data_IF_142301404187
#
_entry.id   IF_142301404187
#
_cell.length_a   1.000
_cell.length_b   1.000
_cell.length_c   1.000
_cell.angle_alpha   90.00
_cell.angle_beta   90.00
_cell.angle_gamma   90.00
#
_symmetry.space_group_name_H-M   'P 1'
#
loop_
_entity.id
_entity.type
_entity.pdbx_description
1 polymer ?
#
# COMPACT_ATOMS: atom_id res chain seq x y z
N UNK A 1 -5.77 2.74 12.95
CA UNK A 1 -5.71 1.84 12.82
C UNK A 1 -4.24 1.44 13.62
N UNK A 2 -3.51 0.56 14.30
CA UNK A 2 -2.75 0.46 14.91
C UNK A 2 -1.52 -0.47 14.22
N UNK A 3 -0.45 -0.52 15.02
CA UNK A 3 0.52 -1.04 14.69
C UNK A 3 0.66 -2.47 13.96
N UNK A 4 -0.33 -3.65 15.29
CA UNK A 4 -1.00 -4.44 14.96
C UNK A 4 -1.07 -4.99 13.92
N UNK A 5 -2.86 -4.01 13.42
CA UNK A 5 -3.35 -4.11 12.27
C UNK A 5 -2.57 -4.15 11.37
N UNK A 6 -1.56 -2.76 11.47
CA UNK A 6 -0.78 -2.26 9.91
C UNK A 6 -0.31 -3.43 9.65
N UNK A 7 0.62 -3.88 10.44
CA UNK A 7 1.75 -4.84 10.29
C UNK A 7 0.72 -6.43 9.39
N UNK A 8 -0.26 -6.92 10.27
CA UNK A 8 -0.85 -7.70 10.43
C UNK A 8 -1.21 -7.86 9.11
N UNK A 9 -1.81 -6.57 8.64
CA UNK A 9 -2.94 -6.41 6.99
C UNK A 9 -1.61 -6.25 5.91
N UNK A 10 -0.34 -6.43 6.27
CA UNK A 10 0.57 -5.90 5.25
C UNK A 10 1.23 -7.32 5.00
N UNK A 11 1.24 -7.72 5.92
CA UNK A 11 2.04 -9.68 6.28
C UNK A 11 0.86 -10.21 5.36
N UNK A 12 -0.75 -9.89 5.84
CA UNK A 12 -2.00 -10.95 4.64
C UNK A 12 -1.76 -10.25 3.25
N UNK A 13 -1.66 -9.36 2.98
CA UNK A 13 -1.73 -8.85 1.84
C UNK A 13 -0.40 -9.08 0.43
N UNK A 14 0.86 -9.83 1.21
CA UNK A 14 2.13 -10.02 0.69
C UNK A 14 2.42 -11.39 0.59
N UNK A 15 1.08 -12.14 1.56
CA UNK A 15 1.63 -13.77 1.81
C UNK A 15 3.37 -13.75 2.70
N UNK A 16 3.83 -12.93 3.48
CA UNK A 16 4.99 -12.81 3.79
C UNK A 16 4.32 -14.09 5.28
N UNK A 17 5.93 -14.75 5.09
CA UNK A 17 5.74 -16.07 6.07
C UNK A 17 5.80 -15.88 7.06
N UNK A 18 6.58 -14.58 7.48
CA UNK A 18 6.85 -14.40 9.12
C UNK A 18 6.77 -12.52 9.62
N UNK A 19 6.28 -12.29 10.46
CA UNK A 19 6.45 -10.97 10.97
C UNK A 19 7.63 -10.44 10.90
N UNK A 20 8.61 -10.62 11.24
CA UNK A 20 9.89 -10.41 11.16
C UNK A 20 10.00 -9.99 9.53
N UNK A 21 9.98 -10.67 8.40
CA UNK A 21 9.67 -10.35 7.13
C UNK A 21 9.02 -9.17 6.84
N UNK A 22 7.83 -9.03 7.01
CA UNK A 22 6.89 -8.26 7.27
C UNK A 22 7.39 -6.42 7.48
N UNK A 23 7.66 -6.59 8.68
CA UNK A 23 8.34 -5.44 9.51
C UNK A 23 9.78 -4.90 8.57
N UNK A 24 10.41 -5.65 8.11
CA UNK A 24 11.70 -4.99 7.09
C UNK A 24 11.51 -5.01 6.06
N UNK A 25 10.02 -5.20 5.00
CA UNK A 25 9.49 -4.57 4.28
C UNK A 25 9.10 -3.44 4.33
N UNK A 26 7.88 -2.69 5.45
CA UNK A 26 7.45 -1.91 6.01
C UNK A 26 8.63 -0.93 6.17
N UNK A 27 9.64 -1.01 7.11
CA UNK A 27 10.74 -0.47 7.19
C UNK A 27 11.27 -0.10 5.92
N UNK A 28 11.76 -0.82 5.13
CA UNK A 28 12.63 -0.66 3.89
C UNK A 28 12.11 0.51 2.95
N UNK A 29 10.97 0.52 3.12
CA UNK A 29 9.61 1.24 2.12
C UNK A 29 10.03 2.25 2.46
N UNK A 30 9.37 2.77 4.20
CA UNK A 30 8.84 4.43 4.80
C UNK A 30 10.19 4.64 5.04
N UNK A 31 11.69 4.08 5.45
CA UNK A 31 12.81 4.77 5.55
C UNK A 31 13.13 5.07 3.92
N UNK A 32 13.20 4.76 3.05
CA UNK A 32 13.68 5.04 1.83
C UNK A 32 12.55 6.21 1.40
N UNK A 33 11.35 6.04 1.59
CA UNK A 33 10.75 7.07 1.11
C UNK A 33 10.76 8.43 2.23
N UNK A 34 10.88 8.47 3.29
CA UNK A 34 11.01 9.63 4.14
C UNK A 34 12.56 10.23 4.08
N UNK A 35 13.60 9.48 3.25
CA UNK A 35 14.96 9.82 2.36
C UNK A 35 14.43 10.94 1.20
N UNK A 36 13.77 10.57 0.46
CA UNK A 36 13.37 10.79 -0.46
C UNK A 36 12.53 12.34 -0.38
N UNK A 37 11.56 12.40 0.87
CA UNK A 37 10.90 13.36 0.85
C UNK A 37 11.41 14.19 1.69
N UNK A 38 11.25 15.89 1.77
CA UNK A 38 11.85 17.22 2.48
C UNK A 38 10.81 16.14 3.75
N UNK A 39 11.96 17.02 5.10
CA UNK A 39 11.51 16.73 6.53
C UNK A 39 9.84 16.78 6.87
N UNK A 40 9.62 18.23 6.49
CA UNK A 40 8.05 18.69 6.94
C UNK A 40 7.22 18.03 5.91
N UNK A 41 7.02 17.05 4.81
CA UNK A 41 6.51 16.22 3.97
C UNK A 41 6.71 15.05 4.85
N UNK A 42 7.61 14.34 5.10
CA UNK A 42 7.91 12.85 6.08
C UNK A 42 6.95 13.22 7.08
N UNK A 43 7.20 14.13 7.75
CA UNK A 43 6.19 14.74 9.04
C UNK A 43 4.87 14.68 9.26
N UNK A 44 4.72 14.58 7.98
CA UNK A 44 3.21 15.58 7.72
C UNK A 44 2.33 13.81 7.49
N UNK A 45 3.03 12.98 6.49
CA UNK A 45 2.29 12.07 6.51
C UNK A 45 2.54 10.79 6.87
N UNK A 46 3.61 10.75 8.37
CA UNK A 46 3.68 10.36 9.38
C UNK A 46 2.76 10.55 11.15
N UNK A 47 2.46 11.97 10.40
CA UNK A 47 1.52 12.27 11.90
C UNK A 47 0.14 11.63 12.07
N UNK A 48 -0.80 10.92 10.85
CA UNK A 48 -1.42 10.30 10.89
C UNK A 48 -0.72 8.45 11.00
N UNK A 49 0.24 8.15 11.14
CA UNK A 49 0.49 7.12 11.39
C UNK A 49 0.53 6.23 12.61
N UNK A 50 0.85 5.08 13.12
CA UNK A 50 0.95 4.59 14.41
C UNK A 50 2.44 4.53 14.89
N UNK A 51 2.66 4.77 16.03
CA UNK A 51 3.78 5.30 16.68
C UNK A 51 5.02 4.58 16.18
N UNK A 52 5.01 3.35 15.94
CA UNK A 52 6.05 2.46 15.28
C UNK A 52 6.63 2.57 13.99
N UNK A 53 5.37 3.06 13.25
CA UNK A 53 5.21 3.07 11.69
C UNK A 53 5.54 4.47 11.50
N UNK A 54 5.44 5.72 11.72
CA UNK A 54 5.81 7.05 11.84
C UNK A 54 6.94 7.08 12.05
N UNK A 55 8.02 6.15 12.78
CA UNK A 55 9.09 6.45 13.63
C UNK A 55 10.18 6.16 12.02
N UNK A 56 9.92 5.24 11.13
CA UNK A 56 10.13 5.07 9.56
C UNK A 56 10.29 5.96 9.12
N UNK A 57 9.19 6.58 8.91
CA UNK A 57 9.58 8.18 7.97
C UNK A 57 10.26 9.25 8.60
N UNK A 58 10.11 8.98 9.99
CA UNK A 58 11.54 10.31 10.84
C UNK A 58 12.52 9.96 11.00
N UNK A 59 12.44 9.39 12.70
CA UNK A 59 13.18 9.25 13.58
C UNK A 59 14.48 8.63 12.95
N UNK A 60 14.28 7.32 12.21
CA UNK A 60 14.89 6.38 11.25
C UNK A 60 16.00 7.01 10.48
N UNK A 61 15.33 8.00 10.02
CA UNK A 61 15.46 8.70 8.72
C UNK A 61 17.03 9.66 9.34
N UNK A 62 18.30 9.91 8.63
CA UNK A 62 18.83 10.52 9.17
C UNK A 62 18.78 12.04 8.37
N UNK A 63 18.74 11.77 6.77
CA UNK A 63 18.72 12.83 5.81
C UNK A 63 17.64 12.97 5.24
N UNK A 64 16.84 13.93 5.17
CA UNK A 64 15.62 14.17 4.63
C UNK A 64 15.72 14.66 3.08
N UNK A 65 15.38 14.53 1.69
CA UNK A 65 14.84 15.53 0.72
C UNK A 65 16.01 15.38 -0.48
N UNK A 66 16.53 14.23 0.09
CA UNK A 66 17.35 13.35 -1.30
C UNK A 66 17.10 13.48 -2.57
N UNK A 67 17.32 13.41 -3.51
CA UNK A 67 17.01 13.30 -5.08
C UNK A 67 17.35 12.07 -5.61
N UNK A 68 16.68 11.04 -5.84
CA UNK A 68 16.68 9.91 -6.39
C UNK A 68 15.31 9.30 -7.01
N UNK A 69 15.25 8.56 -8.07
CA UNK A 69 13.96 8.22 -8.70
C UNK A 69 13.61 7.15 -8.37
N UNK A 70 12.70 6.42 -9.13
CA UNK A 70 12.03 5.10 -8.85
C UNK A 70 12.74 3.80 -9.08
N UNK A 71 13.94 3.74 -9.64
CA UNK A 71 14.74 2.57 -9.80
C UNK A 71 15.59 2.58 -8.75
N UNK A 72 16.46 3.53 -8.63
CA UNK A 72 17.35 3.73 -6.84
C UNK A 72 16.91 3.41 -5.85
N UNK A 73 15.25 3.62 -5.63
CA UNK A 73 14.54 3.52 -4.63
C UNK A 73 13.88 2.23 -4.47
N UNK A 74 13.98 1.29 -5.58
CA UNK A 74 13.62 -0.38 -5.16
C UNK A 74 14.95 -1.00 -5.16
N UNK A 75 15.91 -0.18 -5.45
CA UNK A 75 17.59 -0.70 -5.32
C UNK A 75 17.72 -1.12 -3.79
N UNK A 76 17.32 0.40 -3.27
CA UNK A 76 17.74 0.87 -1.56
C UNK A 76 16.73 -0.24 -1.16
N UNK A 77 15.47 -0.35 -1.18
CA UNK A 77 14.52 -1.14 -0.37
C UNK A 77 14.95 -2.48 -0.88
N UNK A 78 15.20 -3.14 -2.17
CA UNK A 78 15.68 -4.36 -2.22
C UNK A 78 17.03 -4.74 -1.14
N UNK A 79 18.07 -4.01 -1.34
CA UNK A 79 19.03 -3.90 -0.26
C UNK A 79 18.57 -4.69 0.96
N UNK A 80 18.24 -3.55 1.64
CA UNK A 80 17.69 -3.36 2.80
C UNK A 80 16.47 -4.56 3.06
N UNK A 81 15.86 -5.27 2.61
CA UNK A 81 15.27 -6.08 2.65
C UNK A 81 16.31 -7.68 2.36
N UNK A 82 16.80 -7.67 1.57
CA UNK A 82 17.51 -8.48 1.01
C UNK A 82 16.79 -9.42 0.10
N UNK A 83 15.34 -9.05 -0.62
CA UNK A 83 14.60 -9.73 -1.61
C UNK A 83 15.34 -8.76 -3.25
N UNK A 84 14.85 -9.53 -4.50
CA UNK A 84 14.90 -9.50 -5.55
C UNK A 84 14.42 -7.51 -6.26
N UNK A 85 14.91 -6.92 -7.10
CA UNK A 85 14.08 -5.70 -7.54
C UNK A 85 12.57 -5.72 -7.49
N UNK A 86 11.86 -6.63 -8.43
CA UNK A 86 10.45 -7.00 -8.97
C UNK A 86 10.07 -7.14 -7.44
N UNK A 87 10.42 -7.97 -6.96
CA UNK A 87 9.84 -8.06 -5.79
C UNK A 87 9.99 -7.04 -4.31
N UNK A 88 10.50 -6.46 -4.04
CA UNK A 88 10.78 -4.61 -3.74
C UNK A 88 10.18 -4.53 -4.09
N UNK A 89 10.10 -3.91 -5.49
CA UNK A 89 9.10 -3.04 -5.90
C UNK A 89 7.56 -3.06 -5.59
N UNK A 90 7.55 -4.53 -5.58
CA UNK A 90 5.68 -4.85 -5.13
C UNK A 90 5.39 -4.90 -3.98
N UNK A 91 6.20 -4.88 -2.87
CA UNK A 91 6.55 -4.40 -1.21
C UNK A 91 6.19 -3.17 -1.12
N UNK A 92 6.91 -2.56 -1.98
CA UNK A 92 6.74 -1.20 -1.69
C UNK A 92 5.10 -0.31 -2.40
N UNK A 93 5.07 -1.31 -3.32
CA UNK A 93 3.40 -0.48 -3.57
C UNK A 93 2.52 -0.49 -2.96
N UNK A 94 2.36 -2.09 -2.29
CA UNK A 94 1.61 -2.62 -0.80
C UNK A 94 1.33 -1.50 0.17
N UNK A 95 2.88 -1.64 0.41
CA UNK A 95 2.82 -0.79 1.87
C UNK A 95 2.38 1.08 1.59
N UNK A 96 2.51 1.47 0.22
CA UNK A 96 2.09 2.96 0.03
C UNK A 96 0.82 2.34 -0.15
N UNK A 97 0.02 1.58 -0.71
CA UNK A 97 -1.27 1.41 -0.77
C UNK A 97 -2.02 1.16 0.72
N UNK A 98 -1.43 0.44 1.37
CA UNK A 98 -2.08 0.86 3.07
C UNK A 98 -2.00 2.09 3.60
N UNK A 99 -0.76 2.82 3.38
CA UNK A 99 -0.66 4.21 3.83
C UNK A 99 -1.64 5.30 3.30
N UNK A 100 -2.20 5.09 2.10
CA UNK A 100 -3.23 5.59 1.36
C UNK A 100 -4.46 5.33 2.62
N UNK A 101 -4.69 4.47 2.86
CA UNK A 101 -5.93 3.92 3.38
C UNK A 101 -6.04 4.70 4.98
N UNK A 102 -4.72 4.88 5.78
CA UNK A 102 -4.17 4.99 7.02
C UNK A 102 -4.28 6.03 7.07
N UNK A 103 -4.15 7.39 5.98
CA UNK A 103 -3.91 8.74 6.11
C UNK A 103 -4.58 9.81 5.75
N UNK A 104 -4.92 11.15 6.59
CA UNK A 104 -6.11 11.91 5.47
C UNK A 104 -5.72 11.59 3.47
N UNK A 105 -6.60 12.25 2.88
CA UNK A 105 -6.30 12.10 1.64
C UNK A 105 -5.55 13.11 1.47
N UNK A 106 -5.34 14.29 1.91
CA UNK A 106 -4.33 15.44 1.79
C UNK A 106 -3.26 14.93 1.57
N UNK A 107 -2.73 14.39 2.80
CA UNK A 107 -1.79 14.07 2.93
C UNK A 107 -1.19 13.13 1.98
N UNK A 108 -1.77 12.11 1.59
CA UNK A 108 -1.47 11.38 0.50
C UNK A 108 -1.43 12.31 -0.56
N UNK A 109 -2.28 12.92 -1.26
CA UNK A 109 -1.57 14.28 -2.17
C UNK A 109 -0.69 14.55 -1.98
N UNK A 110 0.07 15.40 -1.10
CA UNK A 110 1.25 15.82 -0.25
C UNK A 110 1.73 14.91 -1.10
N UNK A 111 2.18 13.88 -0.60
CA UNK A 111 3.03 12.57 -0.91
C UNK A 111 3.49 12.57 -2.30
N UNK A 112 2.05 12.41 -2.93
CA UNK A 112 2.33 12.18 -4.74
C UNK A 112 2.94 13.61 -5.34
N UNK A 113 2.33 14.91 -4.66
CA UNK A 113 2.70 15.87 -5.26
C UNK A 113 4.65 15.84 -4.92
N UNK A 114 5.19 15.42 -4.08
CA UNK A 114 6.72 15.59 -4.24
C UNK A 114 7.17 14.33 -4.59
N UNK A 115 6.74 13.61 -5.81
CA UNK A 115 7.04 12.51 -6.18
C UNK A 115 6.76 12.42 -7.80
N UNK A 116 7.86 12.99 -9.00
CA UNK A 116 7.52 13.37 -10.17
C UNK A 116 7.02 12.11 -10.81
N UNK A 117 6.26 11.63 -11.76
CA UNK A 117 5.96 10.65 -12.17
C UNK A 117 6.20 10.25 -13.48
N UNK A 118 6.15 11.27 -14.41
CA UNK A 118 6.72 10.99 -15.39
C UNK A 118 7.81 10.15 -15.85
N UNK A 119 7.86 9.14 -17.15
CA UNK A 119 8.90 8.18 -17.47
C UNK A 119 10.12 9.02 -17.46
N UNK A 120 10.11 10.15 -18.20
CA UNK A 120 11.63 11.59 -18.59
C UNK A 120 11.83 11.68 -17.32
N UNK A 121 11.18 11.66 -16.56
CA UNK A 121 11.19 12.41 -15.11
C UNK A 121 12.40 11.65 -14.41
N UNK A 122 11.34 10.82 -12.97
CA UNK A 122 11.66 9.93 -12.01
C UNK A 122 10.88 8.79 -11.95
N UNK A 123 10.05 9.09 -12.49
CA UNK A 123 9.09 7.54 -13.03
C UNK A 123 8.35 7.33 -11.91
N UNK A 124 8.28 7.77 -10.67
CA UNK A 124 7.60 7.72 -9.31
C UNK A 124 5.97 7.28 -9.57
N UNK A 125 5.37 7.37 -10.69
CA UNK A 125 4.14 6.65 -10.76
C UNK A 125 4.26 5.05 -11.12
N UNK A 126 5.10 4.77 -10.95
CA UNK A 126 5.15 3.12 -10.59
C UNK A 126 4.91 2.86 -9.19
N UNK A 127 5.56 3.75 -7.73
CA UNK A 127 4.49 3.07 -6.87
C UNK A 127 3.31 3.34 -6.50
N UNK A 128 3.10 3.96 -6.83
CA UNK A 128 1.39 4.15 -6.93
C UNK A 128 -0.01 3.38 -7.79
N UNK A 129 0.83 2.39 -8.35
CA UNK A 129 -0.13 1.35 -9.22
C UNK A 129 -1.10 0.75 -8.35
N UNK A 130 -1.01 0.09 -7.45
CA UNK A 130 -1.80 -0.41 -6.56
C UNK A 130 -2.67 0.34 -6.23
N UNK A 131 -2.53 2.00 -5.92
CA UNK A 131 -3.30 2.89 -5.78
C UNK A 131 -4.33 3.12 -6.69
N UNK A 132 -3.86 3.09 -8.05
CA UNK A 132 -4.04 3.78 -9.22
C UNK A 132 -5.05 2.62 -10.22
N UNK A 133 -5.27 1.77 -9.20
CA UNK A 133 -6.03 0.55 -9.49
C UNK A 133 -7.05 0.20 -8.69
N UNK A 134 -7.17 1.15 -7.91
CA UNK A 134 -8.58 0.87 -6.97
C UNK A 134 -8.01 0.21 -5.49
N UNK A 135 -6.93 0.01 -5.68
CA UNK A 135 -5.95 -0.39 -4.33
C UNK A 135 -5.89 -1.82 -4.37
N UNK A 136 -5.81 -2.50 -3.36
CA UNK A 136 -5.26 -4.01 -2.98
C UNK A 136 -6.17 -4.87 -3.59
N UNK A 137 -7.10 -4.59 -2.70
CA UNK A 137 -8.30 -5.67 -2.94
C UNK A 137 -8.83 -5.88 -4.83
N UNK A 138 -9.13 -4.72 -5.32
CA UNK A 138 -9.02 -4.78 -7.29
C UNK A 138 -8.26 -5.25 -7.77
N UNK A 139 -6.44 -4.96 -7.78
CA UNK A 139 -5.26 -5.46 -8.15
C UNK A 139 -5.74 -7.39 -7.64
N UNK A 140 -6.02 -7.83 -6.50
CA UNK A 140 -6.37 -9.18 -6.02
C UNK A 140 -7.52 -9.78 -7.09
N UNK A 141 -8.94 -9.26 -7.12
CA UNK A 141 -9.48 -9.64 -8.13
C UNK A 141 -9.46 -9.43 -9.56
N UNK A 142 -8.44 -8.67 -10.24
CA UNK A 142 -8.05 -9.01 -11.23
C UNK A 142 -6.94 -9.93 -11.87
N UNK A 143 -6.35 -10.53 -10.32
CA UNK A 143 -5.26 -11.41 -10.73
C UNK A 143 -5.90 -12.68 -10.76
N UNK A 144 -6.83 -12.57 -9.91
CA UNK A 144 -7.85 -14.21 -9.63
C UNK A 144 -8.79 -14.61 -10.89
N UNK A 145 -8.82 -13.50 -11.51
CA UNK A 145 -9.73 -13.91 -12.92
C UNK A 145 -11.34 -14.02 -12.02
N UNK A 146 -11.61 -13.54 -11.03
CA UNK A 146 -13.07 -13.41 -10.12
C UNK A 146 -13.51 -12.67 -10.56
N UNK A 147 -14.50 -12.59 -11.82
CA UNK A 147 -15.50 -11.89 -12.10
C UNK A 147 -16.48 -11.58 -10.66
N UNK A 148 -16.73 -10.91 -11.14
CA UNK A 148 -18.12 -9.90 -9.79
C UNK A 148 -19.07 -10.96 -9.36
N UNK A 149 -18.64 -11.60 -7.51
CA UNK A 149 -19.32 -12.22 -7.19
C UNK A 149 -21.01 -11.52 -6.90
N UNK A 150 -21.99 -11.89 -7.55
CA UNK A 150 -23.38 -11.58 -7.20
C UNK A 150 -23.51 -11.30 -5.67
N UNK A 151 -23.41 -10.27 -5.69
CA UNK A 151 -24.38 -9.94 -3.99
C UNK A 151 -25.34 -10.77 -4.51
N UNK A 152 -26.18 -11.71 -3.24
CA UNK A 152 -27.20 -12.27 -3.32
C UNK A 152 -28.71 -11.18 -3.23
N UNK A 153 -29.28 -11.20 -4.46
CA UNK A 153 -29.84 -10.55 -4.60
C UNK A 153 -31.23 -11.57 -3.87
N UNK A 154 -31.77 -10.96 -2.65
CA UNK A 154 -32.81 -11.53 -2.13
C UNK A 154 -34.29 -11.59 -2.65
N UNK A 155 -34.05 -12.54 -3.95
CA UNK A 155 -35.54 -12.60 -4.65
C UNK A 155 -36.48 -12.80 -3.79
N UNK A 156 -37.23 -12.14 -4.21
CA UNK A 156 -38.55 -11.85 -3.51
C UNK A 156 -39.54 -13.04 -4.11
N UNK A 157 -40.18 -13.94 -3.27
CA UNK A 157 -41.55 -14.68 -3.75
C UNK A 157 -42.53 -14.13 -3.88
N UNK A 158 -42.99 -14.29 -5.12
CA UNK A 158 -44.76 -13.94 -5.49
C UNK A 158 -44.91 -15.42 -5.40
N UNK A 159 -46.37 -15.38 -4.35
CA UNK A 159 -47.44 -15.60 -4.84
C UNK A 159 -48.25 -16.64 -5.73
N UNK A 160 -48.35 -17.78 -5.46
CA UNK A 160 -49.61 -18.27 -6.08
C UNK A 160 -50.35 -19.95 -6.11
N UNK A 161 -51.55 -20.50 -5.15
CA UNK A 161 -52.33 -20.94 -5.02
C UNK A 161 -52.33 -22.70 -6.11
N UNK A 162 -52.46 -23.93 -5.70
CA UNK A 162 -53.93 -24.78 -6.06
C UNK A 162 -53.33 -25.91 -5.61
N UNK A 163 -54.82 -26.53 -4.82
CA UNK A 163 -55.70 -27.62 -5.47
C UNK A 163 -55.51 -28.87 -4.39
N UNK A 164 -56.65 -29.00 -3.85
CA UNK A 164 -56.66 -31.19 -3.54
C UNK A 164 -56.76 -31.78 -4.02
N UNK A 165 -56.81 -33.02 -3.51
CA UNK A 165 -57.79 -33.37 -2.95
C UNK A 165 -57.26 -34.44 -1.90
N UNK A 166 -57.96 -35.08 -0.89
CA UNK A 166 -58.95 -36.17 -0.54
C UNK A 166 -60.43 -35.77 0.26
#
# INVERSE_FOLDING_TARGET
MNFDEFTGTVQHRLELPDTGRTVRAIRATLMTLGQRLPEGNAADLAGSLPLEIRWYLTGAVQEHGQRFDWQEFVERVSEIEGVDPPEAAYHARVVVDLVETAVPPSDFQQLRDQLPESEGDENWRKLFEVVDAGGWGAAEEAQTGGGPQPEATGETDPESTDGGPE
#
